data_IF_435360812320
#
_entry.id   IF_435360812320
#
_cell.length_a   1.000
_cell.length_b   1.000
_cell.length_c   1.000
_cell.angle_alpha   90.00
_cell.angle_beta   90.00
_cell.angle_gamma   90.00
#
_symmetry.space_group_name_H-M   'P 1'
#
loop_
_entity.id
_entity.type
_entity.pdbx_description
1 polymer ?
#
# COMPACT_ATOMS: atom_id res chain seq x y z
N UNK A 1 -29.60 37.62 11.96
CA UNK A 1 -28.76 37.90 11.51
C UNK A 1 -29.14 36.73 10.24
N UNK A 2 -28.94 36.75 8.78
CA UNK A 2 -29.26 36.08 7.80
C UNK A 2 -28.60 34.91 7.27
N UNK A 3 -29.16 33.52 7.07
CA UNK A 3 -28.40 32.37 6.28
C UNK A 3 -28.07 32.49 4.95
N UNK A 4 -27.52 32.40 5.05
CA UNK A 4 -26.26 32.13 3.60
C UNK A 4 -26.60 31.28 2.68
N UNK A 5 -27.53 30.91 1.79
CA UNK A 5 -27.31 30.49 0.75
C UNK A 5 -26.18 30.62 -0.32
N UNK A 6 -25.85 29.27 -0.84
CA UNK A 6 -25.08 29.36 -2.28
C UNK A 6 -24.95 27.90 -2.48
N UNK A 7 -26.04 27.82 -3.34
CA UNK A 7 -25.81 28.04 -5.43
C UNK A 7 -24.81 27.10 -5.59
N UNK A 8 -25.78 25.85 -5.93
CA UNK A 8 -25.32 24.32 -7.26
C UNK A 8 -24.89 25.41 -8.09
N UNK A 9 -23.68 24.70 -8.26
CA UNK A 9 -23.25 25.53 -10.15
C UNK A 9 -23.22 23.78 -10.99
N UNK A 10 -24.52 23.73 -11.69
CA UNK A 10 -24.68 22.31 -12.67
C UNK A 10 -23.27 22.72 -13.81
N UNK A 11 -22.22 22.21 -14.14
CA UNK A 11 -21.61 22.41 -15.09
C UNK A 11 -21.71 21.03 -15.87
N UNK A 12 -22.64 21.78 -16.51
CA UNK A 12 -23.67 20.70 -17.93
C UNK A 12 -22.34 20.76 -19.79
N UNK A 13 -21.27 20.26 -19.54
CA UNK A 13 -20.39 20.29 -20.27
C UNK A 13 -21.12 18.99 -22.03
N UNK A 14 -21.14 20.58 -22.57
CA UNK A 14 -21.75 20.43 -23.94
C UNK A 14 -21.29 19.89 -25.21
N UNK A 15 -20.75 18.54 -26.06
CA UNK A 15 -20.66 18.51 -27.64
C UNK A 15 -19.45 18.08 -27.61
N UNK A 16 -19.06 17.42 -29.03
CA UNK A 16 -20.11 17.40 -30.02
C UNK A 16 -20.31 15.63 -30.77
N UNK A 17 -20.47 15.05 -31.65
CA UNK A 17 -20.72 14.18 -32.50
C UNK A 17 -19.74 14.02 -33.59
N UNK A 18 -19.80 13.06 -34.23
CA UNK A 18 -19.74 12.41 -35.19
C UNK A 18 -19.12 13.25 -36.95
N UNK A 19 -18.03 12.50 -37.04
CA UNK A 19 -17.96 12.95 -38.51
C UNK A 19 -18.04 11.65 -39.18
N UNK A 20 -18.59 11.79 -40.47
CA UNK A 20 -18.67 10.54 -41.43
C UNK A 20 -17.52 10.97 -42.74
N UNK A 21 -17.78 9.93 -43.30
CA UNK A 21 -17.54 10.15 -44.58
C UNK A 21 -15.83 10.33 -45.46
N UNK A 22 -15.62 10.18 -46.24
CA UNK A 22 -15.99 8.62 -46.92
C UNK A 22 -14.73 8.73 -48.56
N UNK A 23 -14.83 7.82 -49.67
CA UNK A 23 -14.02 7.74 -50.63
C UNK A 23 -12.48 7.90 -50.77
N UNK A 24 -12.08 6.68 -51.44
CA UNK A 24 -12.33 6.24 -52.78
C UNK A 24 -10.90 6.76 -53.74
N UNK A 25 -10.84 5.71 -54.68
CA UNK A 25 -9.75 6.07 -55.86
C UNK A 25 -8.20 5.80 -55.86
N UNK A 26 -7.43 5.50 -56.36
CA UNK A 26 -7.17 4.90 -58.24
C UNK A 26 -6.39 3.96 -57.89
N UNK A 27 -6.33 2.99 -58.80
CA UNK A 27 -5.48 1.93 -59.49
C UNK A 27 -4.86 2.78 -60.39
N UNK A 28 -3.05 2.30 -60.41
CA UNK A 28 -2.41 1.81 -61.59
C UNK A 28 -2.53 0.65 -62.04
N UNK A 29 -2.93 0.18 -63.45
CA UNK A 29 -2.19 -0.83 -64.49
C UNK A 29 -0.72 -0.16 -65.00
N UNK A 30 0.28 -1.17 -64.57
CA UNK A 30 1.55 -0.95 -65.32
C UNK A 30 2.48 -2.25 -65.39
N UNK A 31 1.98 -2.47 -66.92
CA UNK A 31 2.93 -3.56 -67.42
C UNK A 31 3.96 -4.51 -66.62
N UNK A 32 4.07 -5.76 -67.52
CA UNK A 32 4.43 -7.49 -67.95
C UNK A 32 5.77 -6.46 -68.10
N UNK A 33 7.18 -6.94 -67.11
CA UNK A 33 8.16 -7.57 -68.27
C UNK A 33 8.70 -8.22 -67.62
N UNK A 34 8.45 -9.70 -68.17
CA UNK A 34 9.30 -10.82 -68.32
C UNK A 34 10.89 -10.58 -68.73
N UNK A 35 11.69 -10.93 -67.65
CA UNK A 35 13.26 -11.08 -67.65
C UNK A 35 13.95 -12.56 -66.50
N UNK A 36 13.89 -13.18 -67.21
CA UNK A 36 14.96 -14.16 -67.21
C UNK A 36 15.36 -14.59 -65.84
N UNK A 37 15.19 -16.02 -65.50
CA UNK A 37 15.93 -16.98 -65.05
C UNK A 37 17.37 -16.46 -64.80
N UNK A 38 17.59 -16.86 -63.77
CA UNK A 38 19.02 -17.33 -63.32
C UNK A 38 19.16 -16.84 -61.74
N UNK A 39 20.19 -18.02 -61.04
CA UNK A 39 20.57 -18.16 -60.00
C UNK A 39 19.25 -17.98 -58.67
N UNK A 40 19.06 -19.14 -58.32
CA UNK A 40 18.82 -20.13 -57.08
C UNK A 40 20.02 -21.11 -56.78
N UNK A 41 20.60 -20.34 -55.61
CA UNK A 41 21.77 -21.23 -54.69
C UNK A 41 22.49 -20.51 -53.81
N UNK A 42 21.64 -19.36 -53.18
CA UNK A 42 22.52 -18.52 -52.15
C UNK A 42 21.60 -18.13 -50.95
N UNK A 43 20.40 -18.62 -50.47
CA UNK A 43 19.44 -17.70 -49.79
C UNK A 43 19.41 -18.45 -48.44
N UNK A 44 19.91 -19.65 -47.98
CA UNK A 44 20.34 -20.39 -47.47
C UNK A 44 20.70 -20.34 -45.82
N UNK A 45 21.87 -19.15 -45.80
CA UNK A 45 22.53 -19.12 -44.49
C UNK A 45 22.12 -17.96 -43.65
N UNK A 46 20.99 -17.19 -44.33
CA UNK A 46 20.93 -16.14 -43.61
C UNK A 46 19.77 -16.68 -42.48
N UNK A 47 18.74 -17.63 -42.20
CA UNK A 47 17.98 -18.31 -41.18
C UNK A 47 18.81 -18.68 -40.33
N UNK A 48 19.68 -19.21 -40.58
CA UNK A 48 20.21 -20.10 -39.32
C UNK A 48 20.74 -18.52 -38.15
N UNK A 49 21.49 -17.72 -38.37
CA UNK A 49 21.80 -16.48 -37.63
C UNK A 49 20.73 -16.01 -36.64
N UNK A 50 19.41 -15.59 -37.50
CA UNK A 50 18.59 -14.95 -36.83
C UNK A 50 17.84 -16.33 -35.88
N UNK A 51 17.77 -17.20 -35.95
CA UNK A 51 17.76 -18.64 -34.64
C UNK A 51 18.30 -18.63 -33.79
N UNK A 52 19.58 -17.96 -33.66
CA UNK A 52 20.72 -17.99 -32.52
C UNK A 52 20.67 -16.95 -31.98
N UNK A 53 20.37 -15.92 -32.47
CA UNK A 53 19.65 -14.70 -31.70
C UNK A 53 18.88 -14.41 -31.09
N UNK A 54 17.48 -15.07 -31.48
CA UNK A 54 16.24 -15.45 -30.90
C UNK A 54 16.44 -16.24 -29.70
N UNK A 55 17.33 -17.67 -29.81
CA UNK A 55 17.31 -18.10 -28.53
C UNK A 55 18.15 -17.50 -27.34
N UNK A 56 18.87 -16.74 -27.54
CA UNK A 56 19.93 -15.84 -27.04
C UNK A 56 18.84 -14.66 -26.09
N UNK A 57 18.18 -13.82 -26.81
CA UNK A 57 17.22 -13.40 -26.06
C UNK A 57 16.06 -13.67 -25.02
N UNK A 58 15.62 -15.34 -25.79
CA UNK A 58 14.99 -15.74 -24.90
C UNK A 58 15.57 -16.65 -23.23
N UNK A 59 16.54 -16.98 -23.77
CA UNK A 59 17.21 -17.54 -22.22
C UNK A 59 17.72 -16.47 -21.45
N UNK A 60 18.04 -15.04 -22.11
CA UNK A 60 18.46 -13.54 -21.66
C UNK A 60 16.83 -13.31 -20.71
N UNK A 61 15.98 -13.35 -21.19
CA UNK A 61 14.86 -13.32 -20.40
C UNK A 61 14.48 -14.23 -19.46
N UNK A 62 14.55 -15.03 -19.88
CA UNK A 62 14.31 -16.40 -18.44
C UNK A 62 14.97 -16.01 -17.76
N UNK A 63 16.62 -16.14 -17.52
CA UNK A 63 17.57 -16.16 -16.46
C UNK A 63 17.28 -14.21 -15.91
N UNK A 64 17.01 -13.50 -16.68
CA UNK A 64 16.13 -12.32 -15.77
C UNK A 64 15.33 -12.79 -14.66
N UNK A 65 14.24 -13.29 -15.52
CA UNK A 65 12.84 -13.85 -14.77
C UNK A 65 12.92 -14.41 -13.72
N UNK A 66 13.74 -15.44 -13.48
CA UNK A 66 14.55 -16.35 -11.83
C UNK A 66 14.96 -15.23 -11.35
N UNK A 67 16.27 -14.07 -11.40
CA UNK A 67 16.71 -13.61 -10.75
C UNK A 67 15.80 -12.52 -9.83
N UNK A 68 15.01 -12.46 -10.96
CA UNK A 68 14.13 -11.49 -9.96
C UNK A 68 12.72 -12.18 -9.04
N UNK A 69 12.80 -13.79 -9.78
CA UNK A 69 11.58 -14.39 -8.97
C UNK A 69 12.27 -14.58 -7.23
N UNK A 70 13.67 -15.45 -7.36
CA UNK A 70 14.67 -15.14 -6.24
C UNK A 70 14.67 -13.81 -5.64
N UNK A 71 14.75 -13.14 -6.10
CA UNK A 71 14.98 -11.37 -5.39
C UNK A 71 13.28 -11.68 -4.81
N UNK A 72 12.25 -11.89 -5.28
CA UNK A 72 11.27 -11.48 -4.89
C UNK A 72 10.95 -12.39 -3.71
N UNK A 73 11.33 -13.82 -3.78
CA UNK A 73 11.52 -14.73 -2.50
C UNK A 73 12.35 -14.50 -1.61
N UNK A 74 13.37 -13.58 -1.64
CA UNK A 74 14.46 -13.73 0.22
C UNK A 74 13.57 -12.20 0.49
N UNK A 75 13.32 -11.49 -0.41
CA UNK A 75 12.67 -9.92 0.08
C UNK A 75 11.08 -10.51 0.97
N UNK A 76 10.51 -11.47 0.34
CA UNK A 76 9.13 -12.16 1.59
C UNK A 76 9.62 -13.07 2.69
N UNK A 77 11.18 -13.48 2.48
CA UNK A 77 11.50 -14.67 3.46
C UNK A 77 11.83 -13.65 4.65
N UNK A 78 12.77 -12.37 4.27
CA UNK A 78 13.07 -11.10 5.00
C UNK A 78 11.87 -10.63 5.19
N UNK A 79 11.10 -10.32 4.67
CA UNK A 79 9.83 -9.52 5.45
C UNK A 79 9.24 -10.46 6.65
N UNK A 80 8.90 -11.82 6.80
CA UNK A 80 8.17 -12.99 7.00
C UNK A 80 8.90 -12.63 8.34
N UNK A 81 10.38 -13.42 8.29
CA UNK A 81 12.09 -13.09 9.62
C UNK A 81 11.07 -11.39 10.35
N UNK A 82 11.84 -10.81 9.93
CA UNK A 82 11.21 -9.45 10.69
C UNK A 82 9.97 -8.79 11.32
N UNK A 83 8.80 -9.61 10.93
CA UNK A 83 7.85 -10.06 10.80
C UNK A 83 7.34 -10.36 12.55
N UNK A 84 8.08 -12.22 12.42
CA UNK A 84 8.31 -12.71 13.83
C UNK A 84 9.02 -11.88 14.79
N UNK A 85 10.07 -11.52 14.32
CA UNK A 85 10.66 -10.91 14.89
C UNK A 85 10.16 -9.89 15.64
N UNK A 86 9.05 -8.94 15.56
CA UNK A 86 8.51 -7.94 15.69
C UNK A 86 7.61 -8.51 16.61
N UNK A 87 6.57 -9.63 16.17
CA UNK A 87 5.47 -10.19 17.11
C UNK A 87 6.33 -10.85 18.34
N UNK A 88 7.88 -11.32 18.16
CA UNK A 88 8.29 -11.95 19.37
C UNK A 88 8.59 -10.82 20.38
N UNK A 89 9.27 -9.49 19.66
CA UNK A 89 9.08 -8.55 20.48
C UNK A 89 8.04 -7.95 21.44
N UNK A 90 6.66 -7.59 21.32
CA UNK A 90 5.56 -7.62 21.64
C UNK A 90 5.38 -8.61 23.19
N UNK A 91 6.00 -9.85 22.60
CA UNK A 91 6.07 -10.60 23.85
C UNK A 91 6.90 -10.71 25.04
N UNK A 92 7.84 -10.09 24.72
CA UNK A 92 8.83 -9.38 25.79
C UNK A 92 9.04 -8.04 26.16
N UNK A 93 7.90 -6.93 25.44
CA UNK A 93 8.06 -5.68 25.68
C UNK A 93 7.47 -5.29 26.54
N UNK A 94 7.82 -4.27 27.48
CA UNK A 94 7.34 -3.57 28.21
C UNK A 94 6.14 -2.59 27.55
N UNK A 95 5.54 -1.93 28.49
CA UNK A 95 3.92 -1.00 27.47
C UNK A 95 3.78 0.23 28.52
N UNK A 96 4.17 1.04 28.46
CA UNK A 96 4.41 2.09 29.11
C UNK A 96 3.34 3.38 28.98
N UNK A 97 2.24 3.80 29.56
CA UNK A 97 1.57 5.03 29.16
C UNK A 97 2.77 5.76 29.19
N UNK A 98 1.77 7.34 28.29
CA UNK A 98 2.56 7.77 27.59
C UNK A 98 1.75 8.84 29.25
N UNK A 99 2.67 10.02 30.09
CA UNK A 99 2.03 10.82 30.68
C UNK A 99 1.53 11.60 30.02
N UNK A 100 1.75 12.16 29.12
CA UNK A 100 1.42 13.50 28.59
C UNK A 100 -0.06 13.31 27.38
N UNK A 101 0.14 12.17 26.67
CA UNK A 101 -0.71 12.30 25.59
C UNK A 101 -1.71 10.84 26.35
N UNK A 102 -2.36 10.99 26.53
CA UNK A 102 -3.96 10.24 27.46
C UNK A 102 -4.09 9.45 25.43
N UNK A 103 -4.11 7.98 26.05
CA UNK A 103 -4.55 6.57 24.95
C UNK A 103 -2.74 6.63 24.42
N UNK A 104 -2.12 7.10 24.36
CA UNK A 104 -0.61 7.09 23.88
C UNK A 104 -0.11 6.15 24.72
N UNK A 105 0.74 4.95 23.91
CA UNK A 105 0.99 3.57 24.46
C UNK A 105 2.69 3.07 24.08
N UNK A 106 3.68 3.31 24.97
CA UNK A 106 4.92 3.44 24.47
C UNK A 106 5.12 1.95 24.56
N UNK A 107 5.66 1.40 23.31
CA UNK A 107 6.94 0.18 23.21
C UNK A 107 7.85 0.23 23.58
N UNK A 108 8.57 -0.67 24.66
CA UNK A 108 9.82 -0.65 24.76
C UNK A 108 10.32 -2.27 24.92
N UNK A 109 11.56 -2.31 24.30
CA UNK A 109 11.46 -3.49 23.54
C UNK A 109 13.23 -2.72 24.25
N UNK A 110 13.87 -4.34 25.42
CA UNK A 110 14.60 -4.23 25.66
C UNK A 110 16.09 -4.65 24.28
N UNK A 111 17.18 -3.28 24.60
CA UNK A 111 18.49 -3.12 23.43
C UNK A 111 18.79 -4.20 23.26
N UNK A 112 18.97 -4.97 23.81
CA UNK A 112 19.84 -6.14 23.16
C UNK A 112 19.10 -7.06 21.76
N UNK A 113 18.10 -5.97 21.20
CA UNK A 113 17.15 -6.69 19.78
C UNK A 113 17.78 -5.60 18.26
N UNK A 114 18.38 -6.66 17.66
CA UNK A 114 18.81 -5.58 15.88
C UNK A 114 17.90 -4.84 15.88
N UNK A 115 16.68 -4.47 16.20
CA UNK A 115 15.65 -3.85 15.07
C UNK A 115 15.13 -2.53 16.59
N UNK A 116 15.74 -1.69 16.62
CA UNK A 116 14.87 -0.34 17.52
C UNK A 116 14.50 0.56 16.58
N UNK A 117 12.98 0.29 16.88
CA UNK A 117 12.12 0.89 16.22
C UNK A 117 12.08 2.74 16.61
N UNK A 118 11.87 3.50 16.05
CA UNK A 118 11.79 5.04 16.03
C UNK A 118 10.81 5.90 17.26
N UNK A 119 10.87 7.01 18.12
CA UNK A 119 10.02 7.25 19.37
C UNK A 119 8.39 7.06 18.52
N UNK A 120 8.48 7.25 17.43
CA UNK A 120 6.46 7.31 17.17
C UNK A 120 6.34 6.11 16.77
N UNK A 121 6.76 4.95 15.75
CA UNK A 121 6.97 3.80 15.93
C UNK A 121 6.81 2.75 17.10
N UNK A 122 7.59 3.35 17.74
CA UNK A 122 7.33 2.52 19.32
C UNK A 122 6.32 3.07 19.63
N UNK A 123 5.46 4.46 20.30
CA UNK A 123 4.25 4.74 20.14
C UNK A 123 2.95 4.20 19.45
N UNK A 124 3.14 4.09 18.36
CA UNK A 124 2.20 3.68 17.41
C UNK A 124 1.89 2.13 17.84
N UNK A 125 2.67 1.40 17.42
CA UNK A 125 3.17 0.00 17.99
C UNK A 125 2.55 -0.57 18.93
N UNK A 126 2.81 0.40 20.07
CA UNK A 126 2.22 0.03 21.18
C UNK A 126 0.93 0.45 21.86
N UNK A 127 0.64 1.24 21.20
CA UNK A 127 -0.79 1.76 21.18
C UNK A 127 -1.55 1.08 20.57
N UNK A 128 -1.55 0.67 19.01
CA UNK A 128 -2.20 -0.60 18.42
C UNK A 128 -2.11 -2.00 19.43
N UNK A 129 -1.33 -2.63 19.82
CA UNK A 129 -1.17 -3.62 20.19
C UNK A 129 -1.97 -3.41 21.21
N UNK A 130 -2.13 -2.59 22.32
CA UNK A 130 -2.50 -2.83 23.86
C UNK A 130 -3.71 -1.90 23.47
N UNK A 131 -4.01 -0.92 23.15
CA UNK A 131 -5.54 -0.32 23.07
C UNK A 131 -6.20 -0.91 21.52
N UNK A 132 -6.10 -1.00 21.00
CA UNK A 132 -6.72 -1.38 19.94
C UNK A 132 -7.11 -2.95 19.32
N UNK A 133 -6.14 -4.00 19.42
CA UNK A 133 -5.79 -5.50 19.39
C UNK A 133 -6.04 -6.65 20.84
N UNK A 134 -5.96 -5.67 21.78
CA UNK A 134 -6.13 -6.22 23.05
C UNK A 134 -4.48 -7.19 23.05
N UNK A 135 -3.36 -7.10 22.49
CA UNK A 135 -2.62 -7.74 22.63
C UNK A 135 -2.73 -9.50 21.65
N UNK A 136 -3.48 -9.03 20.82
CA UNK A 136 -3.85 -10.21 20.11
C UNK A 136 -2.96 -9.87 18.94
N UNK A 137 -2.16 -10.77 18.88
CA UNK A 137 -0.63 -11.35 17.59
C UNK A 137 -1.48 -11.04 16.43
N UNK A 138 -2.31 -12.39 16.59
CA UNK A 138 -2.60 -12.81 14.49
C UNK A 138 -3.71 -11.37 14.14
N UNK A 139 -4.00 -10.50 15.08
CA UNK A 139 -4.70 -9.30 14.12
C UNK A 139 -3.44 -8.31 14.10
N UNK A 140 -2.66 -8.09 15.22
CA UNK A 140 -1.43 -6.95 14.50
C UNK A 140 -0.63 -7.86 13.59
N UNK A 141 -0.18 -8.46 13.51
CA UNK A 141 0.16 -9.50 12.13
C UNK A 141 -0.60 -8.89 10.92
N UNK A 142 -1.99 -8.81 11.09
CA UNK A 142 -2.48 -8.43 9.40
C UNK A 142 -2.58 -6.78 9.28
N UNK A 143 -2.53 -6.41 10.70
CA UNK A 143 -2.06 -4.65 10.51
C UNK A 143 -0.85 -4.04 9.75
N UNK A 144 0.19 -5.17 10.29
CA UNK A 144 1.35 -4.32 10.19
C UNK A 144 1.48 -5.02 8.74
N UNK A 145 1.06 -6.24 8.18
CA UNK A 145 1.27 -6.44 7.09
C UNK A 145 -0.12 -5.81 5.89
N UNK A 146 -0.27 -4.58 6.22
CA UNK A 146 -1.20 -3.33 5.67
C UNK A 146 -2.53 -3.48 4.89
N UNK A 147 -3.17 -4.17 6.47
CA UNK A 147 -4.60 -4.57 6.24
C UNK A 147 -5.17 -3.20 6.01
N UNK A 148 -6.48 -3.12 5.38
CA UNK A 148 -7.45 -1.74 6.04
C UNK A 148 -7.72 -2.16 7.17
N UNK A 149 -7.93 -1.38 8.40
CA UNK A 149 -8.75 -1.71 9.19
C UNK A 149 -9.42 -0.26 9.88
N UNK A 150 -10.68 -1.18 10.05
CA UNK A 150 -11.82 -0.44 10.66
C UNK A 150 -11.97 -0.35 11.94
N UNK A 151 -11.96 0.51 12.84
CA UNK A 151 -12.14 0.82 14.16
C UNK A 151 -13.63 1.05 14.62
N UNK A 152 -14.26 -0.11 14.50
CA UNK A 152 -15.86 0.31 14.81
C UNK A 152 -16.22 1.08 16.26
N UNK A 153 -17.24 1.98 16.23
CA UNK A 153 -17.62 2.70 17.27
C UNK A 153 -16.68 3.58 18.07
N UNK A 154 -15.77 4.02 17.35
CA UNK A 154 -14.61 4.72 17.67
C UNK A 154 -14.67 6.59 17.99
N UNK A 155 -16.03 6.84 16.93
CA UNK A 155 -15.85 8.01 16.87
C UNK A 155 -14.99 9.00 16.10
N UNK A 156 -14.08 8.34 15.18
CA UNK A 156 -13.08 9.08 14.55
C UNK A 156 -11.95 9.33 15.91
N UNK A 157 -12.01 8.57 16.87
CA UNK A 157 -10.90 8.76 18.42
C UNK A 157 -9.18 8.54 17.44
N UNK A 158 -9.74 6.94 16.70
CA UNK A 158 -7.95 6.90 16.26
C UNK A 158 -7.55 7.79 15.25
N UNK A 159 -8.38 8.50 14.34
CA UNK A 159 -7.93 8.82 13.12
C UNK A 159 -7.66 10.53 13.93
N UNK A 160 -8.14 11.41 14.95
CA UNK A 160 -7.36 12.59 15.47
C UNK A 160 -6.39 12.44 16.46
N UNK A 161 -6.11 10.88 16.79
CA UNK A 161 -5.28 10.14 17.28
C UNK A 161 -3.55 10.35 16.53
N UNK A 162 -4.05 9.26 15.28
CA UNK A 162 -3.18 9.12 14.93
C UNK A 162 -2.93 10.76 13.98
N UNK A 163 -3.88 11.13 13.98
CA UNK A 163 -3.10 12.95 13.14
C UNK A 163 -2.06 13.61 14.11
N UNK A 164 -2.56 13.83 15.01
CA UNK A 164 -1.90 13.84 16.56
C UNK A 164 -0.18 13.20 17.01
N UNK A 165 -0.62 12.54 16.47
CA UNK A 165 0.66 11.52 16.83
C UNK A 165 2.17 11.95 16.82
N UNK A 166 2.23 12.41 15.58
CA UNK A 166 3.54 13.08 14.76
C UNK A 166 3.45 14.30 14.41
N UNK A 167 4.69 15.34 14.12
CA UNK A 167 4.15 16.94 14.07
C UNK A 167 4.54 16.50 12.07
N UNK A 168 5.53 15.80 11.14
CA UNK A 168 5.46 15.41 10.43
C UNK A 168 4.32 14.79 9.33
N UNK A 169 2.90 14.85 9.84
CA UNK A 169 1.64 14.08 9.64
C UNK A 169 1.39 15.23 8.61
N UNK A 170 1.16 15.08 7.25
CA UNK A 170 0.48 15.91 5.67
C UNK A 170 -1.06 14.95 5.42
N UNK A 171 -1.44 16.60 4.80
CA UNK A 171 -2.37 15.49 3.94
C UNK A 171 -2.46 14.71 2.63
N UNK A 172 -3.02 13.76 2.09
CA UNK A 172 -2.86 13.32 1.13
C UNK A 172 -4.52 12.49 0.55
N UNK A 173 -4.02 12.40 -0.64
CA UNK A 173 -5.47 11.91 -1.46
C UNK A 173 -4.86 10.39 -1.70
N UNK A 174 -6.36 9.26 -1.09
CA UNK A 174 -6.05 8.21 -1.70
C UNK A 174 -7.06 7.37 -2.54
N UNK A 175 -6.98 6.75 -2.98
CA UNK A 175 -8.55 5.38 -3.59
C UNK A 175 -9.61 4.83 -2.78
N UNK A 176 -8.87 5.13 -1.33
CA UNK A 176 -10.07 4.68 -0.04
C UNK A 176 -10.85 6.02 -0.08
N UNK A 177 -12.54 5.78 0.27
CA UNK A 177 -12.89 6.51 0.51
C UNK A 177 -12.88 7.09 1.91
N UNK A 178 -13.05 8.52 2.03
CA UNK A 178 -13.32 9.25 3.11
C UNK A 178 -13.88 10.48 3.74
N UNK A 179 -14.47 10.49 4.93
CA UNK A 179 -15.30 12.00 5.06
C UNK A 179 -14.90 13.00 5.03
N UNK A 180 -13.75 12.93 5.91
CA UNK A 180 -12.75 13.67 6.00
C UNK A 180 -11.15 13.60 5.48
N UNK A 181 -10.71 14.55 5.48
CA UNK A 181 -9.43 14.23 4.58
C UNK A 181 -8.51 13.61 5.34
N UNK A 182 -7.90 12.92 3.95
CA UNK A 182 -6.99 12.03 4.50
C UNK A 182 -5.42 12.57 5.00
N UNK A 183 -4.82 11.42 5.87
CA UNK A 183 -3.67 11.82 6.54
C UNK A 183 -2.65 10.75 6.18
N UNK A 184 -0.88 11.18 5.79
CA UNK A 184 0.01 10.26 5.82
C UNK A 184 0.65 10.56 6.65
N UNK A 185 1.12 9.89 7.90
CA UNK A 185 1.95 9.93 8.89
C UNK A 185 3.72 9.10 8.39
N UNK A 186 4.66 9.57 8.55
CA UNK A 186 5.97 9.37 8.35
C UNK A 186 6.21 8.37 9.77
N UNK A 187 6.73 6.67 9.88
CA UNK A 187 6.30 6.24 10.95
C UNK A 187 8.22 5.79 10.97
N UNK A 188 9.20 5.59 10.40
CA UNK A 188 9.95 5.43 10.12
C UNK A 188 10.79 4.47 9.44
N UNK A 189 11.71 3.48 10.21
CA UNK A 189 12.57 2.46 9.14
C UNK A 189 11.56 0.98 8.74
N UNK A 190 11.07 0.42 10.25
CA UNK A 190 9.98 -0.22 10.21
C UNK A 190 8.36 -0.24 9.29
N UNK A 191 8.12 1.07 9.80
CA UNK A 191 6.89 1.44 9.30
C UNK A 191 7.02 2.72 8.70
N UNK A 192 6.60 2.43 7.36
CA UNK A 192 7.00 3.44 5.97
C UNK A 192 5.98 5.12 6.45
N UNK A 193 4.29 4.41 6.43
CA UNK A 193 3.61 5.40 6.12
C UNK A 193 2.51 4.47 6.90
N UNK A 194 1.60 5.48 7.60
CA UNK A 194 0.49 5.15 8.10
C UNK A 194 -0.94 5.88 7.38
N UNK A 195 -1.25 5.21 6.57
CA UNK A 195 -2.62 6.35 6.21
C UNK A 195 -3.67 6.40 7.30
N UNK A 196 -4.22 7.30 7.25
CA UNK A 196 -5.53 6.95 7.68
C UNK A 196 -7.18 8.41 7.30
N UNK A 197 -8.47 7.95 7.49
CA UNK A 197 -9.16 8.65 7.50
C UNK A 197 -10.42 8.14 8.41
N UNK A 198 -11.86 8.74 7.60
CA UNK A 198 -12.91 8.29 8.36
C UNK A 198 -13.94 7.89 7.65
N UNK A 199 -14.51 6.79 7.94
CA UNK A 199 -15.70 6.19 7.21
C UNK A 199 -17.18 7.36 7.56
N UNK A 200 -18.17 6.51 6.72
CA UNK A 200 -19.60 7.28 6.50
C UNK A 200 -20.27 7.29 8.28
N UNK A 201 -19.74 6.45 8.47
CA UNK A 201 -20.29 6.63 10.69
C UNK A 201 -19.53 7.34 11.02
N UNK A 202 -18.37 8.01 10.80
CA UNK A 202 -17.25 8.90 11.98
C UNK A 202 -16.43 7.96 12.36
N UNK A 203 -16.36 6.69 12.11
CA UNK A 203 -15.71 5.35 12.61
C UNK A 203 -14.20 5.63 11.98
N UNK A 204 -13.08 5.82 12.44
CA UNK A 204 -11.98 5.39 11.90
C UNK A 204 -11.15 4.72 11.59
N UNK A 205 -10.37 4.71 9.81
CA UNK A 205 -9.92 3.49 9.02
C UNK A 205 -8.49 4.11 9.27
N UNK A 206 -7.41 3.22 9.18
CA UNK A 206 -6.34 2.96 8.71
C UNK A 206 -5.87 2.27 7.81
N UNK A 207 -4.47 2.37 7.48
CA UNK A 207 -3.66 1.36 6.59
C UNK A 207 -2.48 1.48 6.94
N UNK A 208 -0.97 0.46 7.15
CA UNK A 208 0.35 1.07 6.60
C UNK A 208 0.73 0.56 5.04
N UNK A 209 1.34 1.41 4.95
CA UNK A 209 1.75 1.21 3.12
C UNK A 209 3.33 0.91 2.89
N UNK A 210 3.03 -0.19 2.18
CA UNK A 210 4.57 -1.16 2.22
C UNK A 210 5.63 -0.13 1.53
N UNK A 211 5.08 1.32 1.01
CA UNK A 211 5.53 2.62 0.50
C UNK A 211 5.08 3.32 0.11
N UNK A 212 5.71 4.79 0.30
CA UNK A 212 5.50 6.09 0.42
C UNK A 212 5.24 6.40 -1.33
N UNK A 213 4.46 7.34 -1.21
CA UNK A 213 4.06 8.17 -2.40
C UNK A 213 4.44 9.75 -2.61
N UNK A 214 5.95 9.11 -3.08
CA UNK A 214 6.00 10.87 -3.44
C UNK A 214 7.30 11.20 -4.74
N UNK A 215 6.83 11.25 -5.70
CA UNK A 215 7.15 10.89 -6.75
C UNK A 215 8.43 11.70 -7.37
N UNK A 216 8.48 13.43 -6.11
CA UNK A 216 9.49 14.17 -6.34
C UNK A 216 11.00 14.06 -5.63
N UNK A 217 10.27 13.51 -4.33
CA UNK A 217 11.17 13.57 -3.69
C UNK A 217 12.01 11.79 -3.44
N UNK A 218 11.00 11.08 -3.29
CA UNK A 218 11.84 9.32 -3.24
C UNK A 218 11.08 9.07 -4.38
N UNK A 219 11.21 9.18 -5.90
CA UNK A 219 10.91 8.32 -6.99
C UNK A 219 10.94 6.45 -7.53
N UNK A 220 11.97 6.20 -6.75
CA UNK A 220 11.78 4.82 -6.20
C UNK A 220 10.89 4.12 -5.51
N UNK A 221 10.50 5.07 -4.35
CA UNK A 221 9.40 4.34 -3.51
C UNK A 221 8.41 4.44 -4.16
N UNK A 222 7.81 5.64 -5.10
CA UNK A 222 6.19 6.08 -5.75
C UNK A 222 6.77 4.96 -6.75
N UNK A 223 7.83 4.50 -7.60
CA UNK A 223 7.54 3.19 -8.65
C UNK A 223 7.35 1.96 -7.75
N UNK A 224 7.53 1.68 -6.40
CA UNK A 224 7.28 0.17 -5.94
C UNK A 224 5.87 0.83 -5.32
N UNK A 225 5.39 1.68 -4.99
CA UNK A 225 4.05 1.99 -4.58
C UNK A 225 3.08 1.59 -5.76
N UNK A 226 3.68 2.12 -7.31
CA UNK A 226 2.56 1.35 -8.42
C UNK A 226 2.32 0.32 -8.63
N UNK A 227 3.73 -0.73 -8.12
CA UNK A 227 3.84 -1.87 -8.41
C UNK A 227 3.13 -2.37 -7.36
N UNK A 228 3.14 -2.31 -5.94
CA UNK A 228 2.18 -2.29 -5.05
C UNK A 228 0.48 -2.35 -5.60
N UNK A 229 0.04 -1.33 -6.14
CA UNK A 229 -0.82 -1.15 -6.81
C UNK A 229 -1.40 -2.21 -7.97
N UNK A 230 -0.73 -2.47 -8.65
CA UNK A 230 -0.83 -3.52 -9.70
C UNK A 230 -0.80 -4.82 -9.03
N UNK A 231 -0.19 -5.23 -7.55
CA UNK A 231 -0.36 -6.03 -6.90
C UNK A 231 -1.74 -6.44 -6.27
N UNK A 232 -2.28 -5.07 -5.67
CA UNK A 232 -3.63 -5.05 -5.69
C UNK A 232 -4.93 -5.58 -6.01
N UNK A 233 -4.72 -4.98 -7.68
CA UNK A 233 -5.47 -5.26 -8.55
C UNK A 233 -5.33 -6.84 -9.09
N UNK A 234 -4.45 -7.19 -9.20
CA UNK A 234 -4.06 -8.72 -9.95
C UNK A 234 -5.00 -9.54 -8.87
N UNK A 235 -4.37 -9.14 -7.38
CA UNK A 235 -4.41 -10.55 -6.09
C UNK A 235 -5.39 -10.36 -5.65
N UNK A 236 -6.28 -8.92 -5.30
CA UNK A 236 -7.16 -8.85 -3.94
C UNK A 236 -6.38 -8.20 -2.96
N UNK A 237 -4.87 -7.93 -2.92
CA UNK A 237 -4.60 -7.97 -1.14
C UNK A 237 -4.05 -6.32 -1.30
N UNK A 238 -3.93 -6.55 0.16
CA UNK A 238 -3.03 -4.69 0.38
C UNK A 238 -1.63 -5.51 0.77
N UNK A 239 -0.66 -4.26 0.27
CA UNK A 239 0.54 -4.40 0.68
C UNK A 239 1.46 -3.65 1.78
N UNK A 240 1.45 -4.05 2.38
CA UNK A 240 2.06 -3.23 3.99
C UNK A 240 3.49 -3.25 4.03
N UNK A 241 4.45 -2.74 5.35
CA UNK A 241 5.80 -2.60 5.73
C UNK A 241 6.43 -4.16 5.76
N UNK A 242 5.49 -5.36 6.05
CA UNK A 242 5.48 -6.25 6.63
C UNK A 242 4.95 -7.39 6.21
N UNK A 243 4.94 -7.15 4.74
CA UNK A 243 3.99 -8.54 3.77
C UNK A 243 2.61 -7.87 3.79
N UNK A 244 1.71 -8.95 3.16
CA UNK A 244 0.23 -8.59 2.70
C UNK A 244 -0.77 -9.46 3.27
N UNK A 245 -2.07 -8.60 3.49
CA UNK A 245 -2.54 -8.87 4.09
C UNK A 245 -4.12 -8.85 3.12
N UNK A 246 -5.08 -10.11 3.16
CA UNK A 246 -6.18 -9.87 2.62
C UNK A 246 -7.46 -9.06 2.84
N UNK A 247 -7.11 -7.91 3.65
CA UNK A 247 -8.21 -6.92 4.21
C UNK A 247 -8.14 -5.98 3.50
N UNK A 248 -8.75 -5.81 2.73
CA UNK A 248 -9.09 -4.72 1.36
C UNK A 248 -10.14 -3.56 2.09
N UNK A 249 -10.01 -2.24 1.35
CA UNK A 249 -11.14 -1.89 1.51
C UNK A 249 -12.89 -2.26 1.11
N UNK A 250 -12.83 -3.50 0.24
CA UNK A 250 -14.10 -4.51 0.21
C UNK A 250 -14.13 -4.95 1.19
N UNK A 251 -13.00 -5.51 1.91
CA UNK A 251 -13.37 -6.73 3.28
C UNK A 251 -12.44 -6.48 3.94
N UNK A 252 -12.65 -5.23 4.79
CA UNK A 252 -12.05 -4.18 5.72
C UNK A 252 -11.59 -5.41 6.71
N UNK A 253 -10.86 -4.97 7.55
CA UNK A 253 -10.53 -5.51 8.91
C UNK A 253 -11.18 -5.33 10.03
N UNK A 254 -12.28 -5.07 10.46
CA UNK A 254 -13.25 -4.79 11.50
C UNK A 254 -12.68 -4.98 13.24
N UNK A 255 -12.51 -4.21 14.01
CA UNK A 255 -12.10 -4.25 14.87
C UNK A 255 -13.51 -3.22 15.95
N UNK A 256 -14.15 -3.85 16.79
CA UNK A 256 -14.79 -3.25 17.89
C UNK A 256 -14.27 -2.88 18.93
N UNK A 257 -14.41 -1.44 18.72
CA UNK A 257 -13.67 -0.46 19.88
C UNK A 257 -14.59 -0.28 21.19
N UNK A 258 -14.67 -0.55 22.44
CA UNK A 258 -14.95 -0.96 23.69
C UNK A 258 -14.54 0.40 24.55
N UNK A 259 -14.92 1.45 24.53
CA UNK A 259 -14.68 2.78 25.10
C UNK A 259 -14.94 2.52 27.00
N UNK A 260 -13.44 1.94 27.74
CA UNK A 260 -13.56 1.26 28.58
C UNK A 260 -13.66 2.90 29.74
N UNK A 261 -14.50 3.83 28.80
CA UNK A 261 -15.00 4.78 30.23
C UNK A 261 -15.89 4.50 31.55
N UNK A 262 -16.17 3.23 31.55
CA UNK A 262 -17.11 2.53 32.65
C UNK A 262 -15.90 1.72 33.96
N UNK A 263 -14.51 1.42 33.36
CA UNK A 263 -14.23 0.42 33.88
C UNK A 263 -13.17 1.36 34.83
N UNK A 264 -13.37 0.80 36.22
CA UNK A 264 -12.93 2.15 37.14
C UNK A 264 -11.21 1.37 37.01
N UNK A 265 -10.64 2.45 37.28
CA UNK A 265 -8.77 1.53 37.14
C UNK A 265 -8.50 0.72 37.92
N UNK A 266 -9.07 0.55 38.95
CA UNK A 266 -8.76 -0.74 40.33
C UNK A 266 -8.97 -1.78 39.62
N UNK A 267 -9.16 -2.52 38.26
CA UNK A 267 -9.21 -4.12 38.45
C UNK A 267 -8.02 -4.09 37.32
N UNK A 268 -7.77 -3.27 36.63
CA UNK A 268 -6.44 -4.08 35.42
C UNK A 268 -5.25 -4.09 36.04
N UNK A 269 -4.85 -4.12 37.63
CA UNK A 269 -3.32 -3.95 38.20
C UNK A 269 -3.19 -5.48 37.99
N UNK A 270 -2.10 -5.35 36.88
CA UNK A 270 -1.19 -6.75 36.95
C UNK A 270 -1.59 -8.25 37.02
N UNK A 271 -2.64 -8.87 35.87
CA UNK A 271 -1.70 -10.59 36.06
C UNK A 271 -1.24 -10.53 34.65
N UNK A 272 0.34 -11.06 35.50
CA UNK A 272 1.32 -11.23 34.24
C UNK A 272 1.02 -12.00 33.03
#
# INVERSE_FOLDING_TARGET
>A
MAPHESAHADIEACLPAEVHAAASHHKPQHSHRHKHRKHHRYHHHHHHHRQLNSLFYTLAAVVVACVLLLFSMMQRMTLDATLHDLMNAFVNADFVPNAVSQGIVELRIPESRAVQPIDIERQLLGTLFTQLVSRKQKLMMEIVKGAHVVVENDQGRFYELFKSISTSTYSRISSHFSNNVQYSVPQGYLLDTLLTGTTSNNDSWFQFEGANWDPLGRPLDSLIHCLNYIEYKIRGVQVGPLGTSMHTDRNPLRIPFHNRTGDSPSDALYRP
#
